data_IF_362020202944
#
_entry.id   IF_362020202944
#
_cell.length_a   1.000
_cell.length_b   1.000
_cell.length_c   1.000
_cell.angle_alpha   90.00
_cell.angle_beta   90.00
_cell.angle_gamma   90.00
#
_symmetry.space_group_name_H-M   'P 1'
#
loop_
_entity.id
_entity.type
_entity.pdbx_description
1 polymer ?
#
# COMPACT_ATOMS: atom_id res chain seq x y z
N UNK A 1 0.18 17.62 -16.13
CA UNK A 1 -0.52 18.09 -14.50
C UNK A 1 0.68 18.05 -13.35
N UNK A 2 1.00 18.30 -12.68
CA UNK A 2 1.72 17.53 -11.91
C UNK A 2 1.68 17.75 -10.50
N UNK A 3 2.18 16.09 -9.61
CA UNK A 3 1.63 15.89 -8.64
C UNK A 3 2.67 16.84 -7.68
N UNK A 4 1.61 16.98 -6.49
CA UNK A 4 2.57 17.62 -5.49
C UNK A 4 2.12 17.02 -3.62
N UNK A 5 3.16 16.90 -2.73
CA UNK A 5 2.97 15.97 -1.35
C UNK A 5 2.70 17.43 -0.88
N UNK A 6 1.43 17.26 0.37
CA UNK A 6 1.17 18.36 1.24
C UNK A 6 0.72 18.13 2.66
N UNK A 7 0.48 18.87 3.62
CA UNK A 7 -0.46 18.60 4.43
C UNK A 7 0.81 17.81 5.36
N UNK A 8 1.91 18.66 5.97
CA UNK A 8 2.78 18.29 6.93
C UNK A 8 2.35 18.15 8.34
N UNK A 9 1.14 18.25 8.69
CA UNK A 9 0.75 18.96 9.95
C UNK A 9 1.02 17.58 11.13
N UNK A 10 0.83 16.32 10.44
CA UNK A 10 1.50 14.92 11.40
C UNK A 10 2.95 14.90 10.80
N UNK A 11 3.84 15.47 9.93
CA UNK A 11 5.16 15.40 9.91
C UNK A 11 6.08 15.05 11.25
N UNK A 12 6.82 14.28 11.08
CA UNK A 12 8.02 14.26 12.32
C UNK A 12 9.69 14.10 11.65
N UNK A 13 10.37 14.99 12.16
CA UNK A 13 11.71 14.46 12.15
C UNK A 13 12.24 13.79 12.91
N UNK A 14 12.86 12.29 12.73
CA UNK A 14 13.01 11.40 13.17
C UNK A 14 15.08 11.25 13.43
N UNK A 15 15.59 11.67 14.48
CA UNK A 15 16.55 11.45 14.41
C UNK A 15 17.34 10.24 14.22
N UNK A 16 18.59 9.92 13.27
CA UNK A 16 19.25 9.14 13.22
C UNK A 16 19.72 8.51 14.37
N UNK A 17 18.73 7.32 15.16
CA UNK A 17 19.36 6.60 15.82
C UNK A 17 18.71 5.79 17.08
N UNK A 18 17.82 7.03 17.39
CA UNK A 18 16.71 6.45 18.25
C UNK A 18 15.14 6.05 17.96
N UNK A 19 14.41 5.01 18.79
CA UNK A 19 13.84 4.64 18.07
C UNK A 19 12.21 5.26 18.56
N UNK A 20 11.79 5.14 17.40
CA UNK A 20 10.24 6.55 17.24
C UNK A 20 9.69 6.10 18.53
N UNK A 21 9.38 7.34 19.15
CA UNK A 21 8.75 7.46 20.23
C UNK A 21 7.14 7.43 19.87
N UNK A 22 6.51 6.60 21.05
CA UNK A 22 5.16 6.34 21.11
C UNK A 22 4.25 7.76 20.62
N UNK A 23 3.26 7.82 19.38
CA UNK A 23 2.84 8.87 19.02
C UNK A 23 1.68 8.62 19.35
N UNK A 24 0.43 9.64 19.96
CA UNK A 24 -0.85 9.47 19.93
C UNK A 24 -1.37 9.10 18.22
N UNK A 25 -1.96 8.13 18.06
CA UNK A 25 -2.73 7.14 16.46
C UNK A 25 -3.28 8.17 16.32
N UNK A 26 -3.43 9.21 15.45
CA UNK A 26 -4.38 10.01 14.66
C UNK A 26 -3.74 10.33 13.03
N UNK A 27 -4.82 10.03 12.21
CA UNK A 27 -4.60 9.96 10.83
C UNK A 27 -5.69 8.82 10.05
N UNK A 28 -5.40 8.94 8.49
CA UNK A 28 -6.70 8.86 8.05
C UNK A 28 -6.73 7.51 8.00
N UNK A 29 -8.71 7.09 8.41
CA UNK A 29 -8.95 5.64 8.19
C UNK A 29 -8.67 4.95 7.22
N UNK A 30 -8.12 3.91 7.11
CA UNK A 30 -7.79 3.13 5.79
C UNK A 30 -6.55 3.08 5.51
N UNK A 31 -5.76 3.95 5.34
CA UNK A 31 -4.28 4.61 5.28
C UNK A 31 -3.80 4.11 6.52
N UNK A 32 -3.81 3.91 7.52
CA UNK A 32 -3.06 4.10 8.81
C UNK A 32 -2.47 2.53 8.73
N UNK A 33 -1.28 2.18 8.49
CA UNK A 33 -0.59 0.78 8.99
C UNK A 33 -1.04 -0.11 10.47
N UNK A 34 -0.99 -1.21 9.96
CA UNK A 34 -1.55 -2.22 11.43
C UNK A 34 -0.61 -1.78 12.32
N UNK A 35 0.42 -1.81 12.23
CA UNK A 35 1.44 -2.00 13.08
C UNK A 35 1.77 -0.27 13.99
N UNK A 36 1.63 0.50 13.23
CA UNK A 36 1.14 1.83 13.70
C UNK A 36 0.11 1.71 14.67
N UNK A 37 -1.24 1.88 14.27
CA UNK A 37 -2.43 1.81 14.35
C UNK A 37 -2.77 0.83 16.35
N UNK A 38 -1.80 -0.41 15.95
CA UNK A 38 -1.33 -1.18 17.21
C UNK A 38 -0.37 -0.27 18.23
N UNK A 39 0.73 0.19 17.88
CA UNK A 39 1.81 0.76 18.23
C UNK A 39 2.33 2.10 19.20
N UNK A 40 1.41 2.88 17.83
CA UNK A 40 1.54 4.27 17.99
C UNK A 40 2.99 4.83 17.15
N UNK A 41 3.76 3.83 16.70
CA UNK A 41 4.83 4.03 16.31
C UNK A 41 5.32 4.52 14.95
N UNK A 42 5.04 5.75 14.37
CA UNK A 42 5.55 6.15 12.65
C UNK A 42 6.46 5.50 12.44
N UNK A 43 6.72 5.31 11.22
CA UNK A 43 8.09 4.62 10.77
C UNK A 43 7.72 5.17 9.03
N UNK A 44 9.65 4.57 8.31
CA UNK A 44 8.86 4.80 7.11
C UNK A 44 8.64 3.48 6.65
N UNK A 45 8.32 2.61 6.82
CA UNK A 45 7.65 1.31 6.22
C UNK A 45 6.25 1.53 6.91
N UNK A 46 5.68 2.40 7.74
CA UNK A 46 3.99 3.19 7.91
C UNK A 46 3.90 4.18 6.87
N UNK A 47 4.51 4.61 6.34
CA UNK A 47 4.65 5.79 4.94
C UNK A 47 4.32 4.75 3.67
N UNK A 48 4.87 4.06 3.59
CA UNK A 48 5.04 2.83 2.16
C UNK A 48 3.75 2.32 2.21
N UNK A 49 3.31 1.41 3.48
CA UNK A 49 1.82 1.20 3.30
C UNK A 49 1.00 1.86 3.10
N UNK A 50 0.96 3.25 3.64
CA UNK A 50 0.11 4.66 3.09
C UNK A 50 -0.01 4.95 1.98
N UNK A 51 1.21 4.86 0.94
CA UNK A 51 1.71 5.07 -0.23
C UNK A 51 0.82 3.96 -1.00
N UNK A 52 1.32 2.74 -0.66
CA UNK A 52 0.25 1.20 -1.48
C UNK A 52 -0.88 1.36 -1.13
N UNK A 53 -1.99 1.49 -0.07
CA UNK A 53 -3.49 1.91 -0.19
C UNK A 53 -3.84 3.08 -0.99
N UNK A 54 -2.71 4.63 -1.63
CA UNK A 54 -3.06 5.31 -2.63
C UNK A 54 -3.11 4.35 -3.75
N UNK A 55 -1.99 4.06 -3.99
CA UNK A 55 -1.86 3.14 -5.44
C UNK A 55 -3.33 2.40 -5.12
N UNK A 56 -3.45 1.55 -4.91
CA UNK A 56 -4.53 1.05 -4.67
C UNK A 56 -5.75 1.64 -4.65
N UNK A 57 -5.99 2.70 -4.38
CA UNK A 57 -7.21 3.27 -4.44
C UNK A 57 -7.09 4.21 -5.98
N UNK A 58 -6.19 4.76 -6.58
CA UNK A 58 -5.81 5.11 -7.48
C UNK A 58 -6.05 4.20 -8.88
N UNK A 59 -5.40 2.98 -8.72
CA UNK A 59 -5.99 1.90 -9.84
C UNK A 59 -7.70 1.50 -9.81
N UNK A 60 -7.88 1.57 -8.78
CA UNK A 60 -9.43 1.02 -8.87
C UNK A 60 -10.41 1.79 -9.11
N UNK A 61 -10.00 3.27 -8.67
CA UNK A 61 -11.19 4.23 -8.28
C UNK A 61 -12.13 4.36 -7.51
N UNK A 62 -11.79 3.64 -6.26
CA UNK A 62 -11.95 3.09 -5.22
C UNK A 62 -11.45 4.11 -3.37
N UNK A 63 -12.73 4.17 -2.83
CA UNK A 63 -11.99 4.70 -1.66
C UNK A 63 -11.45 3.61 -0.43
N UNK A 64 -10.59 3.24 0.19
CA UNK A 64 -9.83 2.68 1.07
C UNK A 64 -11.17 1.65 1.69
N UNK A 65 -11.93 2.96 2.58
CA UNK A 65 -12.97 2.62 3.26
C UNK A 65 -14.34 3.43 2.67
N UNK A 66 -15.49 2.25 2.48
CA UNK A 66 -16.50 2.78 1.99
C UNK A 66 -17.55 1.57 2.32
N UNK A 67 -18.76 2.62 3.11
CA UNK A 67 -19.89 2.15 3.65
C UNK A 67 -20.50 1.07 2.38
N UNK A 68 -20.61 -0.08 3.03
CA UNK A 68 -21.62 -1.35 2.51
C UNK A 68 -20.57 -1.84 1.74
N UNK A 69 -19.19 -1.43 1.89
CA UNK A 69 -18.33 -2.54 0.69
C UNK A 69 -17.25 -3.42 1.79
N UNK A 70 -16.84 -3.83 1.31
CA UNK A 70 -15.01 -4.24 2.08
C UNK A 70 -14.16 -3.83 2.23
N UNK A 71 -13.31 -3.44 3.15
CA UNK A 71 -12.21 -2.84 2.59
C UNK A 71 -11.21 -3.17 1.21
N UNK A 72 -10.83 -1.95 0.94
CA UNK A 72 -10.02 -2.31 -0.39
C UNK A 72 -9.47 -3.73 -0.58
N UNK A 73 -8.50 -3.24 0.10
CA UNK A 73 -7.44 -3.58 0.58
C UNK A 73 -7.58 -5.46 0.35
N UNK A 74 -8.24 -5.87 1.64
CA UNK A 74 -9.54 -7.12 1.85
C UNK A 74 -10.07 -7.76 0.64
N UNK A 75 -10.53 -6.94 -0.34
CA UNK A 75 -11.43 -7.10 -1.45
C UNK A 75 -10.15 -7.38 -2.67
N UNK A 76 -9.38 -6.86 -2.69
CA UNK A 76 -7.73 -6.61 -3.93
C UNK A 76 -7.11 -8.17 -3.31
N UNK A 77 -7.37 -8.28 -2.58
CA UNK A 77 -6.57 -9.89 -1.94
C UNK A 77 -7.74 -11.16 -2.09
N UNK A 78 -8.89 -10.98 -1.86
CA UNK A 78 -9.38 -11.75 -2.45
C UNK A 78 -9.95 -11.49 -3.45
N UNK A 79 -9.59 -11.35 -4.95
CA UNK A 79 -9.59 -11.00 -6.40
C UNK A 79 -8.46 -11.69 -6.32
N UNK A 80 -6.89 -11.38 -6.13
CA UNK A 80 -5.64 -12.17 -6.03
C UNK A 80 -5.85 -13.65 -6.18
N UNK A 81 -6.47 -14.09 -4.88
CA UNK A 81 -6.37 -15.81 -4.90
C UNK A 81 -8.03 -16.26 -5.97
N UNK A 82 -8.10 -15.56 -6.59
CA UNK A 82 -9.05 -15.99 -7.34
C UNK A 82 -8.61 -15.63 -8.99
N UNK A 83 -7.93 -15.35 -8.99
CA UNK A 83 -6.77 -14.85 -10.41
C UNK A 83 -7.65 -13.64 -11.17
N UNK A 84 -8.16 -12.90 -10.28
CA UNK A 84 -9.21 -11.85 -11.09
C UNK A 84 -8.45 -11.00 -10.57
N UNK A 85 -7.37 -10.35 -10.56
CA UNK A 85 -7.05 -9.10 -10.03
C UNK A 85 -6.70 -7.96 -11.23
N UNK A 86 -7.32 -8.41 -12.32
CA UNK A 86 -7.39 -7.64 -13.74
C UNK A 86 -9.15 -6.76 -13.33
N UNK A 87 -9.69 -7.52 -12.91
CA UNK A 87 -11.23 -7.02 -12.54
C UNK A 87 -10.93 -5.70 -11.86
N UNK A 88 -9.96 -5.48 -10.95
CA UNK A 88 -10.11 -4.56 -10.02
C UNK A 88 -10.08 -3.15 -10.94
N UNK A 89 -9.44 -2.58 -11.73
CA UNK A 89 -8.98 -1.48 -12.55
C UNK A 89 -10.44 -0.35 -12.62
N UNK A 90 -10.47 0.49 -12.42
CA UNK A 90 -11.51 1.57 -12.44
C UNK A 90 -11.49 1.66 -13.95
N UNK A 91 -13.10 1.60 -13.84
CA UNK A 91 -13.29 1.42 -15.87
C UNK A 91 -13.14 3.15 -16.81
N UNK A 92 -12.82 4.15 -16.09
CA UNK A 92 -12.33 5.14 -16.55
C UNK A 92 -10.97 5.24 -17.16
N UNK A 93 -10.18 4.73 -15.92
CA UNK A 93 -9.05 4.28 -16.45
C UNK A 93 -8.57 2.99 -17.69
N UNK A 94 -9.48 1.81 -17.73
CA UNK A 94 -10.10 1.35 -18.99
C UNK A 94 -10.06 1.63 -20.32
N UNK A 95 -10.56 2.81 -19.70
CA UNK A 95 -11.48 3.49 -20.80
C UNK A 95 -10.73 4.66 -21.24
N UNK A 96 -9.20 4.66 -20.73
CA UNK A 96 -8.48 6.13 -21.38
C UNK A 96 -7.49 5.61 -22.70
N UNK A 97 -7.08 6.42 -23.44
CA UNK A 97 -6.54 6.00 -24.90
C UNK A 97 -5.04 5.91 -24.54
N UNK A 98 -4.41 4.63 -24.24
CA UNK A 98 -3.10 4.68 -23.77
C UNK A 98 -3.06 3.80 -22.62
N UNK A 99 -4.26 3.16 -22.00
CA UNK A 99 -3.93 1.94 -20.88
C UNK A 99 -3.71 1.07 -21.11
N UNK A 100 -2.77 0.76 -20.72
CA UNK A 100 -1.28 -1.07 -20.75
C UNK A 100 -1.61 -2.15 -19.46
N UNK A 101 -2.93 -2.97 -19.92
CA UNK A 101 -3.17 -3.41 -19.19
C UNK A 101 -2.17 -3.97 -18.35
N UNK A 102 -0.80 -4.69 -18.93
CA UNK A 102 0.05 -5.09 -17.81
C UNK A 102 0.62 -3.90 -17.29
N UNK A 103 0.75 -3.15 -17.49
CA UNK A 103 1.65 -2.13 -17.01
C UNK A 103 1.19 -1.55 -15.51
N UNK A 104 -0.39 -1.52 -15.91
CA UNK A 104 -1.63 -1.71 -14.54
C UNK A 104 -1.58 -2.94 -13.53
N UNK A 105 -1.33 -3.88 -14.33
CA UNK A 105 -1.24 -5.06 -13.34
C UNK A 105 -0.38 -5.18 -12.48
N UNK A 106 1.08 -4.62 -13.20
CA UNK A 106 2.44 -4.06 -12.45
C UNK A 106 2.21 -3.20 -11.08
N UNK A 107 1.75 -2.17 -11.50
CA UNK A 107 1.34 -1.06 -10.81
C UNK A 107 0.60 -1.71 -9.42
N UNK A 108 -0.58 -1.97 -10.07
CA UNK A 108 -1.40 -2.20 -8.81
C UNK A 108 -0.65 -4.04 -7.71
N UNK A 109 -0.29 -4.22 -8.32
CA UNK A 109 0.74 -5.88 -7.45
C UNK A 109 1.70 -4.82 -6.57
N UNK A 110 2.34 -3.88 -7.51
CA UNK A 110 3.19 -3.06 -6.51
C UNK A 110 2.50 -2.39 -5.07
N UNK A 111 1.54 -1.85 -5.21
CA UNK A 111 0.33 -1.35 -4.26
C UNK A 111 0.06 -2.16 -3.27
N UNK A 112 -0.21 -3.27 -3.55
CA UNK A 112 -0.17 -5.10 -2.49
C UNK A 112 0.73 -4.84 -2.10
N UNK A 113 2.06 -5.36 -2.07
CA UNK A 113 3.10 -5.52 -1.90
C UNK A 113 3.82 -3.85 -0.91
N UNK A 114 2.93 -3.03 -0.78
CA UNK A 114 3.59 -2.01 -0.26
C UNK A 114 2.13 -2.01 0.81
N UNK A 115 1.00 -2.60 0.51
CA UNK A 115 0.10 -2.60 1.84
C UNK A 115 0.18 -3.86 2.51
N UNK A 116 1.12 -4.23 2.80
CA UNK A 116 1.29 -5.85 3.40
C UNK A 116 1.66 -5.52 4.44
N UNK A 117 0.85 -6.61 5.68
CA UNK A 117 0.53 -6.41 7.20
C UNK A 117 2.25 -6.33 7.91
N UNK A 118 3.17 -7.03 7.30
CA UNK A 118 4.47 -7.36 7.76
C UNK A 118 4.99 -5.82 7.20
N UNK A 119 5.83 -5.15 8.32
CA UNK A 119 6.35 -3.72 7.25
C UNK A 119 7.70 -4.38 7.07
N UNK A 120 8.57 -5.22 7.18
CA UNK A 120 9.56 -6.31 6.64
C UNK A 120 9.63 -6.43 5.37
N UNK A 121 8.34 -6.99 4.93
CA UNK A 121 8.11 -7.50 3.45
C UNK A 121 8.05 -6.45 2.80
N UNK A 122 7.47 -5.09 2.86
CA UNK A 122 7.37 -3.66 2.26
C UNK A 122 8.71 -3.35 1.90
N UNK A 123 8.75 -3.12 0.63
CA UNK A 123 9.59 -2.25 -0.29
C UNK A 123 9.83 -0.82 0.54
N UNK A 124 11.48 -0.52 0.39
CA UNK A 124 11.65 0.81 0.58
C UNK A 124 11.32 1.73 -0.80
N UNK A 125 10.83 3.18 -0.28
CA UNK A 125 10.26 3.78 -1.19
C UNK A 125 11.25 4.01 -2.31
N UNK A 126 12.38 4.33 -2.35
CA UNK A 126 13.78 3.72 -3.28
C UNK A 126 13.35 2.92 -3.77
N UNK A 127 12.89 1.69 -3.30
CA UNK A 127 12.51 0.29 -4.63
C UNK A 127 11.71 0.85 -5.20
N UNK A 128 10.47 1.76 -4.59
CA UNK A 128 8.96 1.44 -5.16
C UNK A 128 9.18 2.91 -6.18
N UNK A 129 10.15 3.85 -6.36
CA UNK A 129 10.89 4.75 -7.33
C UNK A 129 11.60 4.27 -8.18
N UNK A 130 12.30 3.33 -8.32
CA UNK A 130 13.30 2.44 -9.28
C UNK A 130 12.02 1.50 -10.24
N UNK A 131 11.31 1.16 -9.66
CA UNK A 131 9.73 0.48 -10.03
C UNK A 131 9.33 1.17 -11.35
N UNK A 132 8.92 2.40 -11.21
CA UNK A 132 8.29 3.55 -11.65
C UNK A 132 9.34 4.08 -12.57
N UNK A 133 10.46 4.50 -12.25
CA UNK A 133 11.81 4.62 -12.97
C UNK A 133 12.44 3.69 -14.45
N UNK A 134 11.77 2.36 -14.15
CA UNK A 134 12.41 1.02 -15.42
C UNK A 134 11.75 1.72 -17.12
N UNK A 135 11.29 2.59 -17.31
CA UNK A 135 11.08 3.35 -18.79
C UNK A 135 11.87 4.37 -18.94
N UNK A 136 12.51 4.65 -17.84
CA UNK A 136 14.06 5.69 -18.33
C UNK A 136 15.45 4.92 -17.76
N UNK A 137 16.30 4.68 -18.73
CA UNK A 137 17.21 3.92 -18.70
C UNK A 137 18.51 4.03 -17.39
N UNK A 138 18.27 3.14 -16.28
CA UNK A 138 19.37 3.09 -15.28
C UNK A 138 19.28 1.57 -14.88
N UNK A 139 20.68 1.17 -14.47
CA UNK A 139 20.68 -0.43 -13.93
C UNK A 139 19.71 -1.47 -13.72
N UNK A 140 20.44 -2.49 -14.76
CA UNK A 140 19.67 -4.15 -14.51
C UNK A 140 19.88 -4.75 -13.27
N UNK A 141 20.93 -4.27 -12.27
CA UNK A 141 20.83 -5.34 -11.72
C UNK A 141 19.74 -5.20 -9.93
N UNK A 142 19.14 -4.33 -9.84
CA UNK A 142 17.96 -3.81 -8.91
C UNK A 142 16.58 -4.30 -9.36
N UNK A 143 16.57 -3.86 -10.78
CA UNK A 143 15.51 -4.10 -11.37
C UNK A 143 14.83 -5.56 -11.45
N UNK A 144 15.80 -6.65 -12.06
CA UNK A 144 15.54 -7.88 -11.66
C UNK A 144 15.02 -8.66 -10.70
N UNK A 145 15.66 -8.07 -9.02
CA UNK A 145 15.14 -8.37 -7.71
C UNK A 145 13.71 -7.80 -7.58
N UNK A 146 13.05 -6.72 -8.06
CA UNK A 146 11.65 -6.49 -7.95
C UNK A 146 10.79 -6.94 -8.38
N UNK A 147 11.31 -7.73 -9.78
CA UNK A 147 10.51 -8.06 -10.77
C UNK A 147 10.55 -9.86 -10.24
N UNK A 148 11.42 -10.57 -9.63
CA UNK A 148 11.49 -11.63 -9.01
C UNK A 148 11.13 -11.43 -8.00
N UNK A 149 10.80 -10.83 -6.95
CA UNK A 149 10.42 -10.46 -5.96
C UNK A 149 8.67 -10.22 -6.38
N UNK A 150 8.30 -9.43 -7.31
CA UNK A 150 7.00 -9.51 -7.55
C UNK A 150 6.10 -10.93 -8.15
N UNK A 151 6.94 -11.62 -8.76
CA UNK A 151 7.32 -13.13 -9.16
C UNK A 151 6.88 -13.94 -7.97
N UNK A 152 7.72 -13.77 -7.35
CA UNK A 152 7.93 -14.61 -6.19
C UNK A 152 6.93 -14.38 -5.21
N UNK A 153 6.56 -13.11 -4.63
CA UNK A 153 5.33 -12.41 -4.23
C UNK A 153 4.11 -12.80 -4.83
N UNK A 154 3.47 -13.55 -5.92
CA UNK A 154 2.83 -13.67 -6.72
C UNK A 154 2.60 -15.31 -6.77
N UNK A 155 3.74 -16.24 -5.90
CA UNK A 155 3.45 -17.53 -5.57
C UNK A 155 2.66 -17.60 -4.37
N UNK A 156 1.28 -19.00 -4.36
CA UNK A 156 0.40 -18.73 -3.49
C UNK A 156 0.93 -19.21 -2.15
N UNK A 157 2.06 -19.89 -2.18
CA UNK A 157 2.28 -20.58 -0.84
C UNK A 157 3.69 -19.64 0.04
N UNK A 158 3.92 -18.16 -0.68
CA UNK A 158 4.87 -17.15 0.21
C UNK A 158 3.77 -16.76 0.59
N UNK A 159 2.63 -16.43 0.03
CA UNK A 159 1.53 -14.94 1.03
C UNK A 159 0.63 -15.50 1.99
N UNK A 160 0.73 -16.86 2.02
CA UNK A 160 -0.82 -17.89 3.14
C UNK A 160 -0.62 -17.07 4.50
N UNK A 161 0.77 -17.18 4.87
CA UNK A 161 0.49 -17.62 6.52
C UNK A 161 0.49 -16.31 7.50
N UNK A 162 0.23 -15.01 6.43
CA UNK A 162 0.75 -13.85 7.10
C UNK A 162 -0.24 -12.63 6.81
N UNK A 163 -1.19 -12.97 5.81
CA UNK A 163 -2.44 -12.00 5.89
C UNK A 163 -3.76 -12.90 6.64
N UNK A 164 -3.68 -11.99 7.95
CA UNK A 164 -4.77 -12.28 9.10
C UNK A 164 -5.94 -11.73 8.57
N UNK A 165 -6.68 -12.37 8.00
CA UNK A 165 -8.10 -11.20 7.58
C UNK A 165 -8.95 -10.62 8.88
N UNK A 166 -8.15 -9.04 8.93
CA UNK A 166 -8.58 -8.51 10.28
C UNK A 166 -10.38 -8.04 10.21
N UNK A 167 -10.96 -9.83 10.88
CA UNK A 167 -12.19 -9.30 11.56
C UNK A 167 -12.04 -8.91 12.98
N UNK A 168 -10.85 -8.32 12.85
CA UNK A 168 -10.08 -8.09 14.95
C UNK A 168 -9.84 -6.82 15.16
N UNK A 169 -9.90 -5.55 14.00
CA UNK A 169 -9.65 -4.61 14.34
C UNK A 169 -10.91 -3.85 14.61
N UNK A 170 -11.66 -4.29 15.68
CA UNK A 170 -12.17 -3.26 16.64
C UNK A 170 -12.39 -1.84 16.68
N UNK A 171 -12.38 -1.33 15.32
CA UNK A 171 -12.52 0.17 15.19
C UNK A 171 -12.97 0.74 17.16
N UNK A 172 -13.03 0.69 18.10
CA UNK A 172 -14.04 1.07 19.32
C UNK A 172 -13.50 2.43 18.91
N UNK A 173 -14.66 3.37 19.35
CA UNK A 173 -15.26 4.85 18.84
C UNK A 173 -13.89 5.52 19.53
N UNK A 174 -13.04 5.06 20.65
CA UNK A 174 -12.46 6.05 20.87
C UNK A 174 -11.36 6.85 20.61
N UNK A 175 -11.46 7.09 19.21
CA UNK A 175 -10.17 8.01 17.91
C UNK A 175 -11.22 9.23 17.29
N UNK A 176 -12.94 9.32 17.94
CA UNK A 176 -13.53 10.44 17.44
C UNK A 176 -13.91 11.53 18.51
N UNK A 177 -13.31 10.87 20.02
CA UNK A 177 -13.31 12.50 20.86
C UNK A 177 -12.19 12.65 21.62
N UNK A 178 -11.64 13.66 20.91
CA UNK A 178 -10.51 14.49 21.44
C UNK A 178 -10.81 16.07 20.71
N UNK A 179 -11.59 16.84 21.72
CA UNK A 179 -12.23 18.03 21.19
C UNK A 179 -11.53 18.50 22.29
#
# INVERSE_FOLDING_TARGET
>A
MHARIGDFGLARMHDHGQAANETRVVGTVGYLAPEFAKTGRASTQTDVFSYGVLILELMCGRRPIEEGKPPLVDWLWELMKQGELSNAFDNQLRSNQGFNEEEALRVLQLGMICARQDPKARPTMRQVVKFFERNCEVAESVAVDMDFYLLESMRPNTMLPNYCSSRSISWTNSLVEGR
#
